data_IF_843918870659
#
_entry.id   IF_843918870659
#
_cell.length_a   1.000
_cell.length_b   1.000
_cell.length_c   1.000
_cell.angle_alpha   90.00
_cell.angle_beta   90.00
_cell.angle_gamma   90.00
#
_symmetry.space_group_name_H-M   'P 1'
#
loop_
_entity.id
_entity.type
_entity.pdbx_description
1 polymer ?
#
# COMPACT_ATOMS: atom_id res chain seq x y z
N UNK A 1 -59.41 -19.48 48.56
CA UNK A 1 -59.33 -19.07 47.27
C UNK A 1 -58.58 -18.41 47.14
N UNK A 2 -57.79 -18.73 45.98
CA UNK A 2 -56.48 -18.22 45.18
C UNK A 2 -56.53 -17.72 43.78
N UNK A 3 -56.46 -16.53 43.77
CA UNK A 3 -56.01 -16.04 42.11
C UNK A 3 -55.13 -16.74 41.69
N UNK A 4 -55.12 -17.42 40.50
CA UNK A 4 -54.38 -17.34 39.47
C UNK A 4 -54.07 -16.12 38.61
N UNK A 5 -52.67 -16.34 39.11
CA UNK A 5 -52.22 -15.11 37.36
C UNK A 5 -51.41 -15.68 36.53
N UNK A 6 -52.36 -15.71 35.07
CA UNK A 6 -51.73 -16.05 34.06
C UNK A 6 -50.53 -14.52 33.39
N UNK A 7 -49.52 -15.53 33.58
CA UNK A 7 -48.47 -14.39 32.90
C UNK A 7 -48.53 -14.59 31.13
N UNK A 8 -48.94 -13.81 30.50
CA UNK A 8 -48.78 -13.67 28.70
C UNK A 8 -47.34 -13.47 29.14
N UNK A 9 -46.45 -14.20 28.44
CA UNK A 9 -45.37 -14.04 27.73
C UNK A 9 -45.52 -13.69 26.35
N UNK A 10 -45.30 -12.36 26.21
CA UNK A 10 -45.00 -11.94 24.89
C UNK A 10 -43.56 -12.03 24.35
N UNK A 11 -43.71 -13.15 23.25
CA UNK A 11 -42.68 -13.31 22.34
C UNK A 11 -42.46 -11.93 21.32
N UNK A 12 -41.32 -11.76 21.53
CA UNK A 12 -41.25 -10.66 20.59
C UNK A 12 -40.19 -11.15 19.30
N UNK A 13 -40.89 -11.61 18.20
CA UNK A 13 -39.92 -12.43 16.83
C UNK A 13 -39.41 -10.96 16.60
N UNK A 14 -37.93 -11.28 16.66
CA UNK A 14 -36.93 -10.17 15.75
C UNK A 14 -36.86 -11.36 14.43
N UNK A 15 -37.30 -10.73 13.52
CA UNK A 15 -37.71 -10.91 12.08
C UNK A 15 -36.42 -9.89 11.71
N UNK A 16 -35.05 -11.63 11.31
CA UNK A 16 -33.92 -10.61 10.60
C UNK A 16 -34.23 -10.49 9.30
N UNK A 17 -34.08 -8.99 8.77
CA UNK A 17 -33.68 -8.30 7.93
C UNK A 17 -33.28 -9.23 6.20
N UNK A 18 -34.30 -9.59 5.58
CA UNK A 18 -33.22 -10.57 4.35
C UNK A 18 -31.90 -9.53 4.20
N UNK A 19 -30.50 -10.01 3.68
CA UNK A 19 -29.52 -9.92 3.79
C UNK A 19 -29.87 -8.80 2.12
N UNK A 20 -29.33 -7.61 1.58
CA UNK A 20 -29.54 -6.64 0.80
C UNK A 20 -28.52 -6.87 -0.26
N UNK A 21 -28.77 -7.32 -1.23
CA UNK A 21 -28.21 -8.00 -2.05
C UNK A 21 -27.01 -6.82 -3.03
N UNK A 22 -25.71 -7.29 -2.91
CA UNK A 22 -24.58 -6.37 -3.26
C UNK A 22 -25.40 -5.86 -4.66
N UNK A 23 -25.33 -4.54 -5.26
CA UNK A 23 -25.72 -3.84 -6.53
C UNK A 23 -24.27 -3.60 -7.00
N UNK A 24 -24.27 -3.26 -8.24
CA UNK A 24 -23.38 -2.63 -8.84
C UNK A 24 -23.62 -1.11 -9.93
N UNK A 25 -22.90 -0.15 -8.87
CA UNK A 25 -23.03 1.29 -9.46
C UNK A 25 -22.31 1.64 -10.06
N UNK A 26 -22.74 1.86 -11.75
CA UNK A 26 -22.09 2.17 -12.76
C UNK A 26 -21.66 4.27 -12.95
N UNK A 27 -20.35 3.90 -13.18
CA UNK A 27 -19.79 5.45 -12.90
C UNK A 27 -19.50 5.78 -14.50
N UNK A 28 -19.73 6.95 -15.29
CA UNK A 28 -19.28 7.26 -16.31
C UNK A 28 -20.43 8.02 -17.50
N UNK A 29 -19.61 8.37 -18.22
CA UNK A 29 -20.66 9.18 -19.01
C UNK A 29 -21.66 8.28 -19.48
N UNK A 30 -22.73 9.07 -19.52
CA UNK A 30 -24.06 8.18 -19.70
C UNK A 30 -24.61 7.19 -18.36
N UNK A 31 -23.59 7.26 -17.55
CA UNK A 31 -23.98 6.14 -16.58
C UNK A 31 -25.34 6.52 -15.30
N UNK A 32 -25.85 6.19 -14.69
CA UNK A 32 -26.08 6.83 -13.41
C UNK A 32 -25.13 7.73 -12.52
N UNK A 33 -23.94 7.58 -12.00
CA UNK A 33 -23.33 8.62 -12.03
C UNK A 33 -22.36 9.22 -12.91
N UNK A 34 -21.89 10.48 -12.51
CA UNK A 34 -20.91 10.94 -13.50
C UNK A 34 -19.22 10.71 -13.29
N UNK A 35 -19.33 10.60 -11.80
CA UNK A 35 -18.08 11.13 -11.15
C UNK A 35 -18.25 9.73 -9.93
N UNK A 36 -16.82 9.23 -9.58
CA UNK A 36 -16.69 8.23 -8.54
C UNK A 36 -17.17 8.66 -6.97
N UNK A 37 -17.54 10.14 -7.09
CA UNK A 37 -17.75 10.34 -5.18
C UNK A 37 -18.94 10.78 -5.75
N UNK A 38 -19.71 10.83 -6.50
CA UNK A 38 -21.04 10.59 -6.64
C UNK A 38 -21.61 9.06 -6.49
N UNK A 39 -20.83 7.81 -7.02
CA UNK A 39 -21.17 6.53 -6.09
C UNK A 39 -20.61 6.17 -5.54
N UNK A 40 -20.00 6.81 -4.46
CA UNK A 40 -19.29 6.36 -3.24
C UNK A 40 -20.38 7.14 -2.00
N UNK A 41 -21.24 8.61 -2.48
CA UNK A 41 -22.18 8.83 -1.62
C UNK A 41 -23.35 8.00 -1.60
N UNK A 42 -23.87 6.93 -2.47
CA UNK A 42 -24.72 6.28 -2.76
C UNK A 42 -24.65 4.72 -2.33
N UNK A 43 -22.94 4.30 -2.78
CA UNK A 43 -22.91 2.85 -2.29
C UNK A 43 -23.29 2.41 -0.64
N UNK A 44 -23.29 1.34 -0.75
CA UNK A 44 -23.62 0.43 0.74
C UNK A 44 -22.60 -0.51 0.94
N UNK A 45 -22.79 -1.11 1.69
CA UNK A 45 -21.80 -2.18 2.14
C UNK A 45 -22.06 -3.35 1.19
N UNK A 46 -21.00 -4.13 0.87
CA UNK A 46 -21.17 -4.91 -0.44
C UNK A 46 -21.41 -4.97 -1.85
N UNK A 47 -21.31 -3.49 -1.81
CA UNK A 47 -21.60 -3.29 -3.59
C UNK A 47 -20.00 -3.09 -4.05
N UNK A 48 -20.18 -2.97 -5.42
CA UNK A 48 -19.57 -3.22 -7.20
C UNK A 48 -19.60 -1.73 -7.69
N UNK A 49 -18.28 -0.75 -7.14
CA UNK A 49 -18.46 0.30 -7.87
C UNK A 49 -17.66 -0.63 -9.73
N UNK A 50 -18.33 0.44 -10.51
CA UNK A 50 -17.91 0.12 -11.49
C UNK A 50 -17.76 1.10 -12.57
N UNK A 51 -16.40 1.64 -12.87
CA UNK A 51 -15.89 2.90 -13.45
C UNK A 51 -15.40 2.49 -14.95
N UNK A 52 -16.34 3.19 -15.79
CA UNK A 52 -15.97 3.33 -17.50
C UNK A 52 -14.47 3.95 -17.58
N UNK A 53 -14.08 3.54 -18.89
CA UNK A 53 -13.41 4.45 -19.04
C UNK A 53 -13.28 5.47 -19.34
N UNK A 54 -12.31 6.75 -18.68
CA UNK A 54 -12.36 7.99 -19.21
C UNK A 54 -11.11 8.64 -17.94
N UNK A 55 -11.32 9.87 -18.05
CA UNK A 55 -10.25 10.77 -17.20
C UNK A 55 -11.25 11.33 -16.28
N UNK A 56 -11.17 11.30 -14.66
CA UNK A 56 -12.31 11.69 -14.09
C UNK A 56 -11.44 12.45 -12.93
N UNK A 57 -11.32 13.68 -12.90
CA UNK A 57 -11.08 15.09 -12.22
C UNK A 57 -11.62 14.99 -11.16
N UNK A 58 -11.43 13.91 -10.24
CA UNK A 58 -12.48 13.73 -9.04
C UNK A 58 -11.65 12.93 -7.91
N UNK A 59 -12.35 13.06 -6.59
CA UNK A 59 -11.70 12.03 -5.29
C UNK A 59 -13.19 11.40 -4.76
N UNK A 60 -12.93 10.46 -3.63
CA UNK A 60 -14.01 9.83 -3.18
C UNK A 60 -13.22 9.54 -1.87
N UNK A 61 -14.60 9.29 -0.86
CA UNK A 61 -14.71 8.82 0.23
C UNK A 61 -15.33 7.50 0.64
N UNK A 62 -14.84 6.44 1.03
CA UNK A 62 -15.20 5.20 0.79
C UNK A 62 -15.16 4.61 2.02
N UNK A 63 -16.50 4.75 2.73
CA UNK A 63 -16.37 4.15 4.11
C UNK A 63 -17.33 3.31 4.07
N UNK A 64 -17.89 2.31 2.98
CA UNK A 64 -18.80 1.06 2.66
C UNK A 64 -17.53 0.01 3.32
N UNK A 65 -18.58 -0.99 4.62
CA UNK A 65 -17.63 -2.47 4.38
C UNK A 65 -17.62 -3.45 3.00
N UNK A 66 -17.29 -4.49 2.86
CA UNK A 66 -17.18 -5.38 1.75
C UNK A 66 -17.23 -4.84 0.14
N UNK A 67 -17.05 -3.45 0.00
CA UNK A 67 -17.17 -2.97 -0.94
C UNK A 67 -15.86 -2.96 -2.05
N UNK A 68 -16.16 -3.33 -3.22
CA UNK A 68 -15.47 -3.37 -4.40
C UNK A 68 -15.30 -2.18 -5.44
N UNK A 69 -14.19 -1.54 -5.85
CA UNK A 69 -13.75 -0.63 -6.92
C UNK A 69 -13.29 -0.81 -7.77
N UNK A 70 -13.82 -0.95 -9.17
CA UNK A 70 -13.22 -1.44 -10.43
C UNK A 70 -13.15 -0.22 -11.48
N UNK A 71 -12.09 -0.50 -11.97
CA UNK A 71 -11.98 0.65 -13.52
C UNK A 71 -12.12 -0.43 -14.72
N UNK A 72 -12.33 0.41 -15.76
CA UNK A 72 -12.76 -1.02 -17.02
C UNK A 72 -10.99 -1.30 -17.07
N UNK A 73 -10.10 -0.53 -17.14
CA UNK A 73 -8.85 -1.12 -16.89
C UNK A 73 -7.78 -0.61 -16.19
N UNK A 74 -6.54 -0.75 -16.33
CA UNK A 74 -5.32 0.25 -15.43
C UNK A 74 -5.46 1.69 -16.63
N UNK A 75 -5.36 1.41 -17.91
CA UNK A 75 -4.76 2.92 -18.48
C UNK A 75 -6.03 2.98 -18.67
N UNK A 76 -7.47 2.62 -18.89
CA UNK A 76 -8.27 3.32 -19.58
C UNK A 76 -9.19 4.24 -18.21
N UNK A 77 -9.23 3.84 -17.39
CA UNK A 77 -9.58 4.65 -16.26
C UNK A 77 -9.01 5.14 -15.05
N UNK A 78 -8.88 6.48 -15.11
CA UNK A 78 -8.00 7.85 -14.64
C UNK A 78 -8.81 8.59 -13.48
N UNK A 79 -8.50 8.13 -12.15
CA UNK A 79 -9.01 9.16 -11.16
C UNK A 79 -7.57 10.09 -10.84
N UNK A 80 -7.85 11.58 -10.84
CA UNK A 80 -6.67 12.75 -10.84
C UNK A 80 -6.83 13.88 -10.45
N UNK A 81 -6.16 14.73 -10.16
CA UNK A 81 -5.48 16.06 -9.51
C UNK A 81 -6.55 16.22 -8.26
N UNK A 82 -7.41 15.62 -7.95
CA UNK A 82 -8.10 15.99 -5.91
C UNK A 82 -7.82 15.50 -5.07
N UNK A 83 -7.97 15.96 -4.09
CA UNK A 83 -7.59 15.08 -3.07
C UNK A 83 -9.01 15.89 -1.84
N UNK A 84 -10.05 14.51 -1.41
CA UNK A 84 -10.56 14.98 -0.32
C UNK A 84 -10.34 14.21 1.13
N UNK A 85 -10.40 15.52 1.66
CA UNK A 85 -10.11 15.44 2.92
C UNK A 85 -8.65 16.41 3.02
N UNK A 86 -8.12 16.99 2.27
CA UNK A 86 -6.47 17.06 2.07
C UNK A 86 -5.85 16.06 2.30
N UNK A 87 -6.42 14.70 1.73
CA UNK A 87 -5.33 13.38 1.77
C UNK A 87 -5.11 12.56 0.70
N UNK A 88 -5.96 12.62 -0.21
CA UNK A 88 -6.12 11.58 -1.11
C UNK A 88 -7.00 11.52 -2.08
N UNK A 89 -6.52 10.94 -3.58
CA UNK A 89 -7.77 10.56 -4.33
C UNK A 89 -8.86 9.55 -3.72
N UNK A 90 -8.57 8.68 -3.28
CA UNK A 90 -9.85 7.75 -2.41
C UNK A 90 -8.95 7.71 -1.42
N UNK A 91 -9.77 8.05 -0.28
CA UNK A 91 -10.11 8.31 1.01
C UNK A 91 -10.98 6.44 1.58
N UNK A 92 -10.05 5.69 1.92
CA UNK A 92 -10.56 4.78 1.93
C UNK A 92 -11.07 4.32 3.84
N UNK A 93 -12.12 4.30 4.66
CA UNK A 93 -12.15 3.86 5.85
C UNK A 93 -13.22 2.53 6.16
N UNK A 94 -13.50 1.77 4.76
CA UNK A 94 -14.57 0.88 5.31
C UNK A 94 -13.59 -0.15 5.65
N UNK A 95 -13.87 -1.02 6.18
CA UNK A 95 -13.16 -2.70 7.13
C UNK A 95 -12.62 -3.10 5.65
N UNK A 96 -12.95 -3.72 5.11
CA UNK A 96 -12.68 -4.76 3.87
C UNK A 96 -13.03 -3.63 2.27
N UNK A 97 -12.14 -3.59 1.68
CA UNK A 97 -11.99 -2.59 0.45
C UNK A 97 -11.39 -3.53 -0.77
N UNK A 98 -11.73 -3.83 -2.08
CA UNK A 98 -11.05 -4.04 -3.12
C UNK A 98 -11.15 -2.99 -3.65
N UNK A 99 -9.65 -2.43 -4.19
CA UNK A 99 -9.03 -1.56 -5.51
C UNK A 99 -8.64 -2.39 -6.57
N UNK A 100 -9.10 -1.99 -7.75
CA UNK A 100 -8.60 -2.95 -9.19
C UNK A 100 -8.96 -2.16 -10.05
N UNK A 101 -7.75 -2.52 -11.13
CA UNK A 101 -7.92 -2.13 -12.80
C UNK A 101 -8.41 -0.56 -12.98
N UNK A 102 -7.21 0.55 -12.36
CA UNK A 102 -7.41 1.71 -12.52
C UNK A 102 -6.05 2.35 -12.60
N UNK A 103 -5.89 3.59 -12.67
CA UNK A 103 -4.68 4.51 -12.47
C UNK A 103 -5.13 5.22 -11.46
N UNK A 104 -4.05 6.01 -10.61
CA UNK A 104 -4.53 6.78 -9.51
C UNK A 104 -3.68 7.73 -9.69
N UNK A 105 -3.21 9.28 -9.90
CA UNK A 105 -2.04 10.20 -10.04
C UNK A 105 -2.94 11.13 -9.98
N UNK A 106 -1.59 12.06 -10.09
CA UNK A 106 -1.19 13.72 -9.37
C UNK A 106 -1.59 13.97 -7.80
N UNK A 107 -2.06 13.15 -6.86
CA UNK A 107 -2.40 13.86 -5.22
C UNK A 107 -1.43 14.44 -4.96
N UNK A 108 -1.86 15.41 -4.69
CA UNK A 108 -1.05 16.68 -4.22
C UNK A 108 -1.59 17.28 -2.98
N UNK A 109 -1.37 17.04 -1.59
CA UNK A 109 -1.71 18.12 -0.92
C UNK A 109 -1.53 19.15 -0.37
N UNK A 110 -1.13 20.45 0.67
CA UNK A 110 -0.05 21.09 1.23
C UNK A 110 0.99 20.59 1.83
N UNK A 111 0.47 19.43 2.95
CA UNK A 111 1.44 19.08 3.80
C UNK A 111 2.31 17.87 2.89
N UNK A 112 2.39 17.77 1.97
CA UNK A 112 3.38 17.12 0.86
C UNK A 112 3.14 15.87 1.15
N UNK A 113 2.00 15.01 1.62
CA UNK A 113 1.49 13.35 1.73
C UNK A 113 0.53 13.47 1.14
N UNK A 114 0.06 13.93 -0.39
CA UNK A 114 -1.34 13.28 -0.93
C UNK A 114 -0.73 12.01 -1.58
N UNK A 115 -1.61 11.33 -1.12
CA UNK A 115 -2.18 9.74 -1.55
C UNK A 115 -2.61 9.11 -2.84
N UNK A 116 -2.63 8.88 -3.76
CA UNK A 116 -3.45 7.83 -4.35
C UNK A 116 -4.73 6.98 -3.64
N UNK A 117 -4.28 6.53 -2.61
CA UNK A 117 -5.17 5.97 -1.58
C UNK A 117 -4.55 6.49 -0.18
N UNK A 118 -5.75 6.61 0.49
CA UNK A 118 -5.26 6.98 1.83
C UNK A 118 -6.29 5.93 2.39
N UNK A 119 -5.28 5.13 3.29
CA UNK A 119 -5.45 3.47 4.06
C UNK A 119 -5.98 4.00 5.08
N UNK A 120 -7.51 3.91 5.93
CA UNK A 120 -8.17 3.94 7.41
C UNK A 120 -9.25 3.37 7.40
N UNK A 121 -8.99 1.85 6.80
CA UNK A 121 -9.68 0.96 6.99
C UNK A 121 -8.58 -0.38 7.53
N UNK A 122 -9.25 -1.34 7.38
CA UNK A 122 -8.53 -2.59 8.54
C UNK A 122 -7.96 -3.55 7.16
N UNK A 123 -8.89 -3.70 6.35
CA UNK A 123 -8.69 -4.35 5.31
C UNK A 123 -8.75 -4.01 3.51
N UNK A 124 -7.39 -3.47 3.06
CA UNK A 124 -7.15 -3.39 2.16
C UNK A 124 -6.33 -3.77 0.56
N UNK A 125 -6.93 -4.37 0.08
CA UNK A 125 -6.65 -5.16 -1.27
C UNK A 125 -6.79 -4.60 -2.70
N UNK A 126 -5.43 -4.23 -3.09
CA UNK A 126 -4.98 -3.24 -4.16
C UNK A 126 -5.09 -4.29 -5.06
N UNK A 127 -4.77 -4.45 -6.65
CA UNK A 127 -5.06 -5.33 -7.50
C UNK A 127 -5.23 -4.76 -8.98
N UNK A 128 -3.80 -4.80 -9.99
CA UNK A 128 -3.48 -4.27 -10.87
C UNK A 128 -4.21 -2.55 -11.15
N UNK A 129 -3.21 -1.40 -10.31
CA UNK A 129 -3.45 -0.04 -9.98
C UNK A 129 -2.51 -0.16 -10.24
N UNK A 130 -2.55 1.31 -11.23
CA UNK A 130 -0.96 1.86 -11.49
C UNK A 130 -1.65 3.41 -10.62
N UNK A 131 -0.23 3.82 -9.82
CA UNK A 131 -0.07 5.06 -8.63
C UNK A 131 1.23 5.82 -9.68
N UNK A 132 0.44 7.16 -10.55
CA UNK A 132 1.63 7.61 -10.84
C UNK A 132 1.94 8.75 -10.52
N UNK A 133 2.93 9.35 -10.21
CA UNK A 133 3.55 11.05 -9.78
C UNK A 133 2.60 11.31 -8.98
N UNK A 134 2.13 10.53 -7.64
CA UNK A 134 1.78 11.22 -6.26
C UNK A 134 2.88 11.42 -5.19
N UNK A 135 2.53 12.15 -4.18
CA UNK A 135 3.33 12.56 -3.43
C UNK A 135 3.01 10.74 -2.44
N UNK A 136 2.64 10.77 -1.70
CA UNK A 136 2.21 9.19 -1.86
C UNK A 136 1.38 8.22 -3.19
N UNK A 137 2.13 6.75 -2.82
CA UNK A 137 1.35 6.10 -3.59
C UNK A 137 0.28 5.44 -3.07
N UNK A 138 0.46 4.76 -1.71
CA UNK A 138 -0.70 4.56 -1.03
C UNK A 138 0.06 5.01 0.81
N UNK A 139 -1.05 5.67 1.69
CA UNK A 139 -0.26 5.90 2.94
C UNK A 139 -1.49 5.50 3.86
N UNK A 140 -1.15 4.58 4.53
CA UNK A 140 -1.99 3.79 6.01
C UNK A 140 -1.79 5.15 7.01
N UNK A 141 -3.06 4.84 8.15
CA UNK A 141 -2.74 4.88 9.50
C UNK A 141 -2.71 3.82 10.09
N UNK A 142 -2.60 4.08 11.51
CA UNK A 142 -2.08 2.79 12.17
C UNK A 142 -3.44 2.03 12.38
N UNK A 143 -3.16 0.68 12.31
CA UNK A 143 -4.24 -0.22 12.50
C UNK A 143 -3.71 -1.42 13.16
N UNK A 144 -2.99 -1.89 14.23
CA UNK A 144 -2.46 -2.94 14.35
C UNK A 144 -2.97 -4.15 13.83
N UNK A 145 -4.69 -4.72 13.71
CA UNK A 145 -5.06 -6.22 13.14
C UNK A 145 -5.33 -5.78 11.83
N UNK A 146 -4.56 -4.32 11.07
CA UNK A 146 -5.46 -4.10 9.68
C UNK A 146 -4.21 -5.06 8.88
N UNK A 147 -4.55 -5.16 7.05
CA UNK A 147 -3.51 -5.64 6.54
C UNK A 147 -3.66 -4.71 5.52
N UNK A 148 -2.59 -4.75 4.45
CA UNK A 148 -2.47 -4.38 2.87
C UNK A 148 -1.79 -5.16 2.15
N UNK A 149 -2.84 -5.76 1.19
CA UNK A 149 -2.08 -6.71 -0.32
C UNK A 149 -2.08 -5.75 -1.03
N UNK A 150 -1.06 -5.53 -1.93
CA UNK A 150 -0.62 -5.26 -3.63
C UNK A 150 -0.26 -6.10 -4.16
N UNK A 151 -0.92 -6.02 -5.46
CA UNK A 151 -0.36 -7.18 -6.54
C UNK A 151 -0.89 -6.63 -8.00
N UNK A 152 0.51 -7.42 -8.61
CA UNK A 152 0.16 -7.05 -9.82
C UNK A 152 -0.37 -5.40 -10.31
N UNK A 153 0.65 -4.64 -9.07
CA UNK A 153 0.28 -3.08 -9.80
C UNK A 153 1.62 -2.55 -9.84
N UNK A 154 1.70 -1.16 -9.94
CA UNK A 154 2.55 -0.18 -10.57
C UNK A 154 2.94 0.90 -9.89
N UNK A 155 3.94 1.49 -9.18
CA UNK A 155 4.02 2.50 -8.66
C UNK A 155 5.47 3.34 -9.61
N UNK A 156 4.83 4.25 -10.05
CA UNK A 156 5.83 5.06 -11.17
C UNK A 156 5.69 6.82 -10.43
N UNK A 157 7.59 7.12 -10.05
CA UNK A 157 7.80 8.83 -9.84
C UNK A 157 6.84 9.00 -8.75
N UNK A 158 6.57 8.16 -7.84
CA UNK A 158 5.55 8.49 -6.66
C UNK A 158 7.03 8.92 -5.90
N UNK A 159 6.75 9.65 -4.82
CA UNK A 159 7.80 10.11 -3.60
C UNK A 159 7.73 11.83 -3.89
N UNK A 160 8.00 12.51 -2.26
CA UNK A 160 8.15 13.71 -2.31
C UNK A 160 9.11 14.01 -1.18
N UNK A 161 9.66 14.81 -0.74
CA UNK A 161 10.27 15.38 0.85
C UNK A 161 10.38 16.73 0.59
N UNK A 162 9.13 17.28 0.52
CA UNK A 162 9.32 19.01 0.77
C UNK A 162 8.93 19.35 1.66
N UNK A 163 8.28 18.66 2.82
CA UNK A 163 7.54 19.52 4.00
C UNK A 163 8.05 17.68 5.11
N UNK A 164 7.03 16.67 4.59
CA UNK A 164 7.46 15.13 5.11
C UNK A 164 8.06 14.68 4.14
N UNK A 165 8.41 13.37 4.28
CA UNK A 165 8.82 12.85 3.28
C UNK A 165 8.02 11.25 2.81
N UNK A 166 7.24 11.49 1.63
CA UNK A 166 6.35 10.42 0.69
C UNK A 166 7.04 9.58 0.50
N UNK A 167 6.08 8.72 0.09
CA UNK A 167 6.81 7.14 -0.80
C UNK A 167 5.68 7.04 -1.41
N UNK A 168 6.64 5.52 -2.37
CA UNK A 168 5.70 4.83 -3.03
C UNK A 168 4.78 3.93 -2.42
N UNK A 169 4.82 3.33 -1.14
CA UNK A 169 3.70 2.64 -0.40
C UNK A 169 4.56 3.37 1.36
N UNK A 170 3.64 3.91 1.73
CA UNK A 170 4.06 4.10 3.46
C UNK A 170 2.77 3.66 4.53
N UNK A 171 2.80 1.97 4.92
CA UNK A 171 2.26 1.43 5.74
C UNK A 171 2.74 1.78 7.33
N UNK A 172 1.71 2.42 8.04
CA UNK A 172 1.77 2.74 9.24
C UNK A 172 1.64 1.45 10.51
N UNK A 173 1.50 1.23 12.00
CA UNK A 173 1.65 0.60 12.28
C UNK A 173 0.66 -1.17 12.11
N UNK A 174 0.59 -0.99 11.24
CA UNK A 174 -0.41 -2.65 11.12
C UNK A 174 0.08 -4.00 11.11
N UNK A 175 -0.78 -4.92 11.16
CA UNK A 175 -0.21 -5.98 11.36
C UNK A 175 0.12 -6.70 10.31
N UNK A 176 -0.14 -6.26 8.59
CA UNK A 176 0.71 -7.32 7.48
C UNK A 176 0.58 -6.19 6.64
N UNK A 177 1.76 -5.73 5.84
CA UNK A 177 1.77 -5.16 4.62
C UNK A 177 2.30 -6.12 3.34
N UNK A 178 1.65 -7.10 2.38
CA UNK A 178 2.27 -7.84 1.77
C UNK A 178 2.00 -7.33 0.44
N UNK A 179 3.38 -7.37 -0.46
CA UNK A 179 3.47 -6.71 -1.90
C UNK A 179 4.25 -7.80 -3.27
N UNK A 180 3.43 -7.98 -3.59
CA UNK A 180 3.39 -9.20 -4.54
C UNK A 180 3.32 -8.69 -6.18
N UNK A 181 4.16 -9.09 -6.97
CA UNK A 181 4.64 -8.83 -8.46
C UNK A 181 4.52 -7.40 -9.13
N UNK A 182 4.69 -6.81 -7.97
CA UNK A 182 4.62 -5.33 -8.06
C UNK A 182 5.61 -4.39 -8.62
N UNK A 183 5.56 -3.35 -9.59
CA UNK A 183 7.18 -2.87 -9.83
C UNK A 183 6.79 -1.47 -9.23
N UNK A 184 7.76 -1.02 -9.14
CA UNK A 184 8.47 0.34 -8.19
C UNK A 184 9.44 0.89 -9.84
N UNK A 185 9.29 2.06 -9.65
CA UNK A 185 10.34 2.95 -11.10
C UNK A 185 10.56 4.05 -10.92
N UNK A 186 11.72 4.55 -11.16
CA UNK A 186 11.81 6.24 -10.68
C UNK A 186 11.40 6.65 -9.69
N UNK A 187 11.18 6.42 -8.49
CA UNK A 187 10.58 6.80 -7.19
C UNK A 187 11.39 8.08 -6.75
N UNK A 188 10.68 8.80 -6.40
CA UNK A 188 11.59 10.27 -6.09
C UNK A 188 11.93 10.67 -4.71
N UNK A 189 13.07 10.66 -4.14
CA UNK A 189 13.45 11.10 -2.84
C UNK A 189 12.30 9.68 -1.89
N UNK A 190 12.88 10.03 -1.11
CA UNK A 190 12.07 8.78 0.49
C UNK A 190 12.38 7.46 -0.21
N UNK A 191 11.26 6.26 0.03
CA UNK A 191 11.37 4.64 -0.34
C UNK A 191 10.63 4.56 -0.99
N UNK A 192 10.67 3.36 -1.96
CA UNK A 192 9.97 2.64 -2.68
C UNK A 192 8.83 2.42 -1.37
N UNK A 193 9.44 1.40 -0.60
CA UNK A 193 8.12 0.72 0.89
C UNK A 193 8.83 1.31 1.77
N UNK A 194 8.15 2.16 2.68
CA UNK A 194 8.61 2.77 4.20
C UNK A 194 7.41 1.35 4.69
N UNK A 195 7.74 0.84 5.71
CA UNK A 195 6.82 -0.05 6.21
C UNK A 195 6.85 -0.21 7.93
N UNK A 196 5.89 0.50 8.71
CA UNK A 196 6.01 -0.23 10.07
C UNK A 196 5.31 -1.17 10.64
N UNK A 197 4.73 -1.58 9.77
CA UNK A 197 3.66 -3.14 10.01
C UNK A 197 4.45 -3.95 10.67
N UNK A 198 3.84 -5.34 11.34
CA UNK A 198 4.40 -5.97 12.17
C UNK A 198 5.03 -7.07 11.34
N UNK A 199 4.36 -7.79 10.27
CA UNK A 199 5.28 -8.15 9.46
C UNK A 199 5.18 -7.64 7.88
N UNK A 200 6.68 -7.56 7.50
CA UNK A 200 6.76 -6.97 5.73
C UNK A 200 7.04 -8.46 4.99
N UNK A 201 5.78 -8.38 3.72
CA UNK A 201 5.86 -9.49 2.59
C UNK A 201 6.40 -9.16 1.85
N UNK A 202 7.51 -9.00 0.53
CA UNK A 202 7.48 -8.89 -0.53
C UNK A 202 8.27 -9.82 -1.11
N UNK A 203 7.61 -9.88 -2.37
CA UNK A 203 8.08 -11.25 -3.40
C UNK A 203 7.77 -11.03 -4.63
N UNK A 204 8.25 -11.45 -5.68
CA UNK A 204 8.30 -11.62 -7.05
C UNK A 204 8.18 -9.88 -7.61
N UNK A 205 8.59 -8.62 -7.24
CA UNK A 205 8.87 -7.41 -7.43
C UNK A 205 9.91 -7.14 -7.67
N UNK A 206 9.79 -5.83 -8.41
CA UNK A 206 10.81 -5.04 -8.97
C UNK A 206 11.18 -3.51 -8.52
N UNK A 207 12.06 -3.24 -8.65
CA UNK A 207 12.06 -1.52 -7.96
C UNK A 207 13.72 -1.52 -8.91
N UNK A 208 13.08 -0.52 -9.66
CA UNK A 208 14.25 0.02 -11.03
C UNK A 208 14.07 1.89 -10.31
N UNK A 209 15.43 2.15 -9.99
CA UNK A 209 15.43 3.59 -10.01
C UNK A 209 15.98 4.49 -11.23
N UNK A 210 16.40 3.62 -12.21
CA UNK A 210 16.85 4.12 -13.20
C UNK A 210 17.78 5.25 -13.72
N UNK A 211 18.19 5.44 -14.36
CA UNK A 211 19.14 6.95 -14.26
C UNK A 211 18.16 8.56 -13.72
N UNK A 212 17.11 8.35 -13.33
CA UNK A 212 16.30 9.69 -13.11
C UNK A 212 15.70 9.47 -11.55
N UNK A 213 15.88 8.18 -11.17
CA UNK A 213 15.16 8.07 -9.72
C UNK A 213 16.05 8.17 -8.99
N UNK A 214 15.36 8.79 -7.88
CA UNK A 214 16.28 9.24 -6.97
C UNK A 214 15.57 8.44 -5.23
N UNK A 215 15.49 7.38 -5.79
CA UNK A 215 14.92 6.78 -4.10
C UNK A 215 15.84 6.97 -3.45
N UNK A 216 15.51 6.41 -1.60
CA UNK A 216 16.63 6.18 -0.50
C UNK A 216 16.57 5.01 -0.15
N UNK A 217 15.62 4.32 0.32
CA UNK A 217 15.66 2.92 0.06
C UNK A 217 14.74 2.13 -0.74
N UNK A 218 15.02 0.82 -1.24
CA UNK A 218 13.82 0.06 -2.03
C UNK A 218 12.92 -0.34 -0.98
N UNK A 219 13.40 -1.04 0.33
CA UNK A 219 12.56 -1.39 1.71
C UNK A 219 13.18 -0.35 2.88
N UNK A 220 12.06 0.12 3.34
CA UNK A 220 12.98 0.21 4.96
C UNK A 220 11.54 0.04 5.50
N UNK A 221 11.84 -0.79 6.98
CA UNK A 221 11.44 -1.23 8.69
C UNK A 221 12.13 -0.43 9.33
N UNK A 222 11.56 0.87 9.62
CA UNK A 222 12.49 1.84 10.13
C UNK A 222 12.25 1.58 11.91
N UNK A 223 10.88 1.05 11.86
CA UNK A 223 10.78 0.68 13.82
C UNK A 223 11.33 -1.40 13.96
N UNK A 224 11.69 -1.67 13.14
CA UNK A 224 11.88 -3.44 13.05
C UNK A 224 10.38 -3.88 12.36
N UNK A 225 10.10 -5.05 12.79
CA UNK A 225 9.30 -5.57 12.61
C UNK A 225 9.66 -7.01 11.27
N UNK A 226 9.15 -7.96 11.33
CA UNK A 226 9.38 -9.38 10.54
C UNK A 226 9.42 -8.57 9.09
N UNK A 227 10.46 -9.86 8.35
CA UNK A 227 10.50 -9.18 6.97
C UNK A 227 10.89 -10.59 5.92
N UNK A 228 10.32 -10.78 5.16
CA UNK A 228 10.76 -11.85 4.01
C UNK A 228 10.92 -10.82 2.53
N UNK A 229 11.29 -11.08 2.29
CA UNK A 229 11.92 -10.83 0.44
C UNK A 229 12.57 -11.78 -0.05
N UNK A 230 11.62 -12.14 -1.09
CA UNK A 230 12.46 -13.33 -2.04
C UNK A 230 11.99 -12.88 -3.72
N UNK A 231 12.75 -13.33 -4.22
CA UNK A 231 12.35 -13.52 -5.08
C UNK A 231 12.34 -11.77 -6.39
N UNK A 232 12.64 -11.04 -5.45
CA UNK A 232 12.73 -9.73 -6.12
C UNK A 232 14.07 -9.38 -7.08
N UNK A 233 13.88 -8.39 -8.08
CA UNK A 233 14.91 -7.95 -8.50
C UNK A 233 14.92 -6.28 -7.62
N UNK A 234 15.94 -6.18 -7.49
CA UNK A 234 16.40 -4.43 -7.34
C UNK A 234 17.80 -3.89 -8.23
N UNK A 235 17.32 -2.73 -8.87
CA UNK A 235 18.00 -1.88 -9.16
C UNK A 235 18.57 -0.50 -8.46
N UNK A 236 19.66 -0.01 -7.58
CA UNK A 236 19.61 1.08 -7.14
C UNK A 236 20.20 2.05 -8.27
N UNK A 237 19.70 3.15 -8.39
CA UNK A 237 20.80 4.04 -9.90
C UNK A 237 21.59 5.03 -9.33
N UNK A 238 22.13 5.45 -9.93
CA UNK A 238 23.06 6.27 -9.91
C UNK A 238 22.69 7.69 -9.03
N UNK A 239 21.72 8.06 -8.67
CA UNK A 239 21.21 9.22 -8.32
C UNK A 239 20.40 8.75 -7.33
N UNK A 240 20.30 7.69 -6.50
CA UNK A 240 19.75 7.12 -5.25
C UNK A 240 20.17 8.29 -4.03
N UNK A 241 19.20 8.85 -3.23
CA UNK A 241 19.83 10.06 -2.32
C UNK A 241 20.30 9.08 -1.37
N UNK A 242 20.43 8.17 -1.47
CA UNK A 242 20.72 7.15 0.08
C UNK A 242 21.42 5.94 -0.69
N UNK A 243 23.06 6.05 -0.04
CA UNK A 243 24.13 4.91 -0.46
C UNK A 243 24.28 3.70 0.31
N UNK A 244 23.64 4.02 1.39
CA UNK A 244 23.72 3.11 3.02
C UNK A 244 23.18 1.64 2.04
N UNK A 245 21.93 1.47 1.97
CA UNK A 245 21.38 0.19 1.87
C UNK A 245 20.70 0.14 0.61
N UNK A 246 20.00 -1.02 -0.03
CA UNK A 246 18.85 -1.23 -0.68
C UNK A 246 17.75 -1.49 0.36
N UNK A 247 17.90 -2.32 1.14
CA UNK A 247 17.11 -2.66 2.30
C UNK A 247 17.33 -2.50 3.52
N UNK A 248 16.58 -1.42 4.59
CA UNK A 248 17.25 -0.99 5.41
C UNK A 248 16.28 -1.46 7.07
N UNK A 249 16.43 -1.89 7.70
CA UNK A 249 15.85 -2.30 9.10
C UNK A 249 16.55 -2.27 10.02
N UNK A 250 15.25 -1.27 11.17
CA UNK A 250 16.01 -0.74 12.37
C UNK A 250 15.97 0.62 12.19
N UNK A 251 16.29 1.75 11.62
CA UNK A 251 16.68 3.53 11.16
C UNK A 251 16.33 4.33 12.36
N UNK A 252 14.89 4.31 12.49
CA UNK A 252 14.36 4.60 13.51
C UNK A 252 14.01 4.54 15.07
N UNK A 253 14.66 3.37 14.79
CA UNK A 253 14.78 2.22 16.98
C UNK A 253 13.40 1.29 17.04
N UNK A 254 13.95 0.35 17.26
CA UNK A 254 13.17 -0.44 17.42
C UNK A 254 11.49 -0.65 18.56
N UNK A 255 10.37 -0.65 17.77
CA UNK A 255 9.54 -0.89 18.57
C UNK A 255 8.71 -1.87 18.56
N UNK A 256 8.48 -2.05 17.18
CA UNK A 256 8.00 -3.50 16.83
C UNK A 256 8.75 -4.85 15.99
N UNK A 257 8.34 -5.78 17.38
CA UNK A 257 8.95 -7.10 17.61
C UNK A 257 9.47 -7.76 15.92
N UNK A 258 10.80 -7.73 15.88
CA UNK A 258 11.63 -8.36 15.15
C UNK A 258 11.75 -9.75 15.12
N UNK A 259 10.82 -10.48 14.42
CA UNK A 259 10.70 -12.12 14.71
C UNK A 259 12.07 -12.84 13.91
N UNK A 260 11.74 -12.63 12.66
CA UNK A 260 12.20 -12.86 11.38
C UNK A 260 12.87 -12.21 10.33
N UNK A 261 14.25 -12.51 10.27
CA UNK A 261 14.73 -11.44 8.49
C UNK A 261 15.00 -12.54 7.40
N UNK A 262 14.24 -12.26 6.44
CA UNK A 262 14.64 -13.38 5.27
C UNK A 262 14.81 -12.72 3.89
N UNK A 263 16.01 -12.60 3.42
CA UNK A 263 15.89 -11.69 2.51
C UNK A 263 16.78 -12.97 1.25
N UNK A 264 16.11 -13.52 0.17
CA UNK A 264 16.47 -14.62 -0.19
C UNK A 264 16.12 -14.36 -2.16
N UNK A 265 17.05 -15.43 -2.39
CA UNK A 265 16.70 -15.50 -4.21
C UNK A 265 16.43 -14.25 -5.09
N UNK A 266 16.87 -13.06 -4.09
CA UNK A 266 16.53 -11.75 -5.05
C UNK A 266 17.82 -11.84 -6.01
N UNK A 267 17.53 -10.73 -6.77
CA UNK A 267 18.49 -10.15 -7.61
C UNK A 267 18.96 -8.87 -7.69
N UNK A 268 19.90 -8.19 -7.03
CA UNK A 268 20.14 -6.61 -6.62
C UNK A 268 21.14 -6.35 -7.70
N UNK A 269 21.36 -5.20 -8.06
CA UNK A 269 22.51 -4.17 -8.58
C UNK A 269 22.38 -2.62 -8.23
N UNK A 270 23.69 -2.76 -8.03
CA UNK A 270 24.00 -1.27 -7.78
C UNK A 270 24.86 -0.66 -9.24
N UNK A 271 23.97 1.10 -9.89
CA UNK A 271 24.74 1.51 -10.90
C UNK A 271 25.39 2.54 -10.65
N UNK A 272 25.41 3.24 -9.02
CA UNK A 272 25.80 4.07 -8.87
C UNK A 272 27.82 4.07 -8.80
N UNK A 273 28.84 5.05 -8.41
CA UNK A 273 29.66 5.12 -8.22
C UNK A 273 30.16 5.20 -6.48
N UNK A 274 29.24 4.10 -5.89
CA UNK A 274 29.61 4.67 -4.66
C UNK A 274 28.69 2.94 -4.17
N UNK A 275 29.19 2.37 -2.35
CA UNK A 275 29.21 1.12 -2.09
C UNK A 275 27.89 1.36 -1.47
N UNK A 276 27.31 0.08 -1.89
CA UNK A 276 26.39 0.10 -1.07
C UNK A 276 25.83 -1.73 0.07
N UNK A 277 24.92 -1.53 0.76
CA UNK A 277 24.81 -3.44 1.29
C UNK A 277 23.11 -3.82 0.56
N UNK A 278 23.22 -5.21 0.19
CA UNK A 278 21.85 -5.25 -0.11
C UNK A 278 20.71 -5.35 1.57
N UNK A 279 21.24 -5.59 2.85
CA UNK A 279 20.52 -5.88 3.84
C UNK A 279 21.37 -4.95 4.84
N UNK A 280 20.71 -3.79 5.93
CA UNK A 280 21.43 -3.17 6.42
C UNK A 280 21.03 -3.68 7.52
N UNK A 281 21.23 -4.35 8.62
CA UNK A 281 19.91 -4.78 10.01
C UNK A 281 20.85 -3.96 11.32
N UNK A 282 19.63 -3.35 11.65
CA UNK A 282 19.76 -2.67 13.50
C UNK A 282 19.56 -3.19 14.06
N UNK A 283 18.85 -4.59 13.46
CA UNK A 283 18.40 -5.60 15.15
C UNK A 283 18.92 -6.03 15.84
N UNK A 284 18.41 -6.88 16.73
CA UNK A 284 19.66 -7.93 17.49
C UNK A 284 18.84 -9.45 16.71
N UNK A 285 18.14 -9.59 15.64
CA UNK A 285 17.25 -10.76 15.30
C UNK A 285 18.36 -11.02 13.88
N UNK A 286 18.66 -12.28 13.99
CA UNK A 286 19.67 -12.42 12.80
C UNK A 286 18.96 -12.74 11.65
N UNK A 287 19.36 -11.78 10.33
CA UNK A 287 18.73 -11.95 9.51
C UNK A 287 19.84 -12.88 8.82
N UNK A 288 19.03 -13.80 7.69
CA UNK A 288 19.10 -14.65 6.94
C UNK A 288 19.15 -14.51 5.20
N UNK A 289 20.61 -14.21 4.86
CA UNK A 289 20.25 -13.25 3.27
C UNK A 289 21.21 -14.45 2.20
N UNK A 290 20.97 -15.06 1.77
CA UNK A 290 20.55 -16.13 0.94
C UNK A 290 20.18 -16.36 -0.57
N UNK A 291 20.96 -16.83 -1.34
CA UNK A 291 20.87 -17.09 -2.72
C UNK A 291 21.03 -16.27 -3.52
N UNK A 292 20.70 -14.41 -2.97
CA UNK A 292 20.50 -13.65 -3.74
C UNK A 292 21.82 -13.52 -4.69
N UNK A 293 21.55 -12.78 -5.91
CA UNK A 293 22.50 -12.68 -6.88
C UNK A 293 22.94 -11.09 -7.11
N UNK A 294 24.10 -10.72 -6.58
CA UNK A 294 24.81 -9.06 -6.36
C UNK A 294 25.78 -8.75 -7.51
N UNK A 295 25.37 -7.28 -8.12
CA UNK A 295 26.54 -7.06 -8.79
C UNK A 295 26.65 -5.71 -9.14
N UNK A 296 27.62 -4.98 -9.14
CA UNK A 296 28.08 -3.87 -8.67
C UNK A 296 28.57 -3.55 -7.20
N UNK A 297 29.16 -2.28 -6.52
CA UNK A 297 29.72 -2.57 -5.55
C UNK A 297 28.58 -2.39 -4.49
N UNK A 298 28.05 -3.94 -4.31
CA UNK A 298 27.10 -3.91 -3.65
C UNK A 298 27.67 -5.26 -2.46
N UNK A 299 27.04 -5.43 -1.07
CA UNK A 299 27.76 -6.11 -0.35
C UNK A 299 26.24 -7.05 0.12
N UNK A 300 26.27 -7.96 0.56
CA UNK A 300 25.47 -8.87 0.78
C UNK A 300 24.57 -8.40 2.68
N UNK A 301 25.38 -8.36 3.46
CA UNK A 301 24.76 -7.90 4.80
C UNK A 301 25.62 -7.04 5.19
N UNK A 302 25.03 -6.09 6.07
CA UNK A 302 25.85 -5.56 7.43
C UNK A 302 24.51 -5.38 8.63
N UNK A 303 25.29 -5.82 9.81
CA UNK A 303 24.60 -6.09 11.39
C UNK A 303 24.57 -7.98 11.39
N UNK A 304 23.85 -7.84 12.24
CA UNK A 304 23.84 -9.45 12.75
C UNK A 304 22.72 -10.24 11.72
N UNK A 305 23.32 -11.14 11.87
CA UNK A 305 22.84 -12.55 10.46
C UNK A 305 24.38 -13.56 9.68
N UNK A 306 23.29 -14.18 8.68
CA UNK A 306 24.51 -14.80 7.75
C UNK A 306 24.11 -14.78 6.13
N UNK A 307 25.12 -14.60 5.59
CA UNK A 307 25.30 -14.22 4.04
C UNK A 307 25.68 -15.61 3.45
N UNK A 308 24.94 -16.07 2.66
CA UNK A 308 25.55 -17.16 1.74
C UNK A 308 25.06 -17.12 0.29
#
# INVERSE_FOLDING_TARGET
MTPIRCLLACLLLLAAAPPVAARTLEVGPGKPYAQPSQAAAAAGDGDRVMIAPGEYFDCAVWPQNNLTIEGASEEGTVITDKACQGKALFVISGPNVTVRNLTLTRARVPDGNGAGIRAEGKTLVVDHVRFINNQDGILSTDEPQGSITVRDSQFTRNGACEKACAHGIYAGHIGLLRVERTAFSETRRAHDIKSRALRTEVVGCTFVDGPDGTASYAIELPNGGSLLAKNNTFEKGPKAENHTAVIMIGSEGITQPTREIVVEDNTARADGDYNTVLVYNQTATEAVVQGNRLSGPITPLHGDGSAS
#
